data_IF_277134647690
#
_entry.id   IF_277134647690
#
_cell.length_a   1.000
_cell.length_b   1.000
_cell.length_c   1.000
_cell.angle_alpha   90.00
_cell.angle_beta   90.00
_cell.angle_gamma   90.00
#
_symmetry.space_group_name_H-M   'P 1'
#
loop_
_entity.id
_entity.type
_entity.pdbx_description
1 polymer ?
#
# COMPACT_ATOMS: atom_id res chain seq x y z
N UNK A 1 18.75 -2.00 -1.00
CA UNK A 1 18.65 -0.67 -1.37
C UNK A 1 18.95 0.55 0.53
N UNK A 2 19.88 1.85 -0.03
CA UNK A 2 20.65 2.16 1.25
C UNK A 2 19.29 3.03 1.65
N UNK A 3 19.79 3.84 2.83
CA UNK A 3 18.58 4.39 3.92
C UNK A 3 18.30 5.88 3.23
N UNK A 4 19.18 5.95 2.51
CA UNK A 4 19.05 7.37 1.69
C UNK A 4 18.62 7.32 0.77
N UNK A 5 18.56 6.48 -0.03
CA UNK A 5 17.67 5.94 -1.30
C UNK A 5 16.03 5.98 -0.94
N UNK A 6 15.72 5.38 -0.20
CA UNK A 6 14.87 4.80 0.59
C UNK A 6 13.74 6.24 1.01
N UNK A 7 14.27 7.42 1.81
CA UNK A 7 14.36 8.32 2.19
C UNK A 7 13.84 9.73 1.16
N UNK A 8 14.68 9.93 0.32
CA UNK A 8 14.44 10.26 -1.30
C UNK A 8 13.29 9.35 -2.14
N UNK A 9 13.07 8.37 -2.47
CA UNK A 9 11.93 7.73 -2.97
C UNK A 9 10.81 7.79 -2.03
N UNK A 10 11.05 7.67 -0.95
CA UNK A 10 9.53 8.14 -0.04
C UNK A 10 8.71 9.23 -0.24
N UNK A 11 10.15 10.52 0.13
CA UNK A 11 9.39 11.78 -0.48
C UNK A 11 9.21 11.70 -1.66
N UNK A 12 9.06 11.24 -2.72
CA UNK A 12 8.51 11.82 -4.14
C UNK A 12 7.33 11.20 -3.88
N UNK A 13 7.41 9.56 -3.42
CA UNK A 13 5.94 9.00 -3.38
C UNK A 13 4.94 10.01 -2.65
N UNK A 14 5.11 10.74 -1.32
CA UNK A 14 4.58 11.20 -0.69
C UNK A 14 4.22 12.27 -1.45
N UNK A 15 4.83 13.16 -2.30
CA UNK A 15 4.44 14.52 -3.14
C UNK A 15 3.86 14.14 -4.27
N UNK A 16 3.83 13.06 -4.56
CA UNK A 16 2.95 12.40 -6.12
C UNK A 16 1.81 12.05 -5.13
N UNK A 17 1.53 11.42 -3.95
CA UNK A 17 0.24 10.87 -3.52
C UNK A 17 -0.43 12.50 -3.51
N UNK A 18 0.16 13.53 -2.53
CA UNK A 18 -0.31 14.91 -2.12
C UNK A 18 -1.01 15.63 -3.39
N UNK A 19 -0.28 15.49 -4.61
CA UNK A 19 -0.42 16.26 -5.67
C UNK A 19 -1.86 15.79 -6.58
N UNK A 20 -1.69 14.10 -5.95
CA UNK A 20 -3.08 13.27 -6.59
C UNK A 20 -4.40 13.67 -6.15
N UNK A 21 -3.98 14.19 -4.72
CA UNK A 21 -5.47 14.01 -4.17
C UNK A 21 -5.37 16.04 -3.63
N UNK A 22 -4.86 16.73 -4.25
CA UNK A 22 -5.17 18.22 -4.20
C UNK A 22 -4.84 18.64 -2.67
N UNK A 23 -4.20 17.82 -2.47
CA UNK A 23 -3.74 18.42 -0.68
C UNK A 23 -2.68 19.26 -0.32
N UNK A 24 -2.44 20.41 0.50
CA UNK A 24 -1.49 21.08 0.53
C UNK A 24 -0.57 20.51 1.89
N UNK A 25 -0.52 19.62 2.30
CA UNK A 25 -0.16 18.76 3.41
C UNK A 25 0.79 17.01 2.48
N UNK A 26 2.02 16.61 2.78
CA UNK A 26 2.19 15.54 2.22
C UNK A 26 1.80 14.20 3.71
N UNK A 27 0.83 13.60 2.78
CA UNK A 27 0.72 12.82 3.14
C UNK A 27 1.70 11.47 4.20
N UNK A 28 1.35 11.23 5.44
CA UNK A 28 2.03 10.32 6.34
C UNK A 28 2.05 8.89 5.71
N UNK A 29 2.97 7.89 6.38
CA UNK A 29 2.87 6.58 6.21
C UNK A 29 1.86 5.89 6.07
N UNK A 30 1.12 6.01 7.17
CA UNK A 30 -0.37 5.45 7.02
C UNK A 30 -1.27 6.00 5.90
N UNK A 31 -1.42 7.18 5.78
CA UNK A 31 -2.32 7.64 4.79
C UNK A 31 -1.59 6.95 3.36
N UNK A 32 -0.41 7.04 3.26
CA UNK A 32 -0.44 6.64 1.68
C UNK A 32 -0.42 5.26 1.93
N UNK A 33 -0.65 4.48 2.72
CA UNK A 33 -0.68 2.76 3.33
C UNK A 33 -2.26 2.78 2.71
N UNK A 34 -2.93 3.73 3.50
CA UNK A 34 -4.58 3.13 3.16
C UNK A 34 -5.00 4.01 1.84
N UNK A 35 -4.31 4.65 1.01
CA UNK A 35 -4.46 4.89 -0.28
C UNK A 35 -4.30 3.71 -1.33
N UNK A 36 -3.37 3.09 -0.71
CA UNK A 36 -2.89 1.94 -1.62
C UNK A 36 -4.19 0.63 -1.32
N UNK A 37 -4.47 0.74 -0.22
CA UNK A 37 -5.66 0.01 -0.06
C UNK A 37 -6.77 0.24 -0.57
N UNK A 38 -7.41 1.07 -0.49
CA UNK A 38 -8.68 1.91 -1.80
C UNK A 38 -8.14 1.69 -2.74
N UNK A 39 -7.17 2.10 -3.76
CA UNK A 39 -6.82 1.71 -4.85
C UNK A 39 -6.64 0.08 -5.13
N UNK A 40 -6.84 -0.64 -4.59
CA UNK A 40 -6.40 -2.30 -4.54
C UNK A 40 -8.26 -2.66 -4.27
N UNK A 41 -8.63 -1.90 -3.47
CA UNK A 41 -10.19 -2.21 -3.24
C UNK A 41 -11.04 -1.84 -4.95
N UNK A 42 -10.30 -1.12 -5.55
CA UNK A 42 -10.86 -1.07 -6.61
C UNK A 42 -12.35 0.23 -6.93
N UNK A 43 -13.02 0.48 -5.59
CA UNK A 43 -14.32 1.17 -5.19
C UNK A 43 -13.56 2.80 -4.88
N UNK A 44 -14.10 3.43 -6.07
CA UNK A 44 -14.51 4.92 -5.54
C UNK A 44 -16.25 5.09 -5.60
N UNK A 45 -15.80 5.47 -3.65
CA UNK A 45 -17.19 5.20 -3.25
C UNK A 45 -16.96 6.93 -2.75
N UNK A 46 -18.00 7.31 -2.67
CA UNK A 46 -18.47 8.51 -2.00
C UNK A 46 -18.72 8.80 -0.42
N UNK A 47 -18.84 7.32 -0.03
CA UNK A 47 -19.31 7.04 1.06
C UNK A 47 -18.15 7.28 1.76
N UNK A 48 -18.17 7.47 3.38
CA UNK A 48 -16.91 7.58 3.88
C UNK A 48 -16.88 5.85 4.66
N UNK A 49 -15.57 5.19 4.55
CA UNK A 49 -15.08 4.17 5.54
C UNK A 49 -15.39 4.30 6.93
N UNK A 50 -16.03 3.27 7.80
CA UNK A 50 -16.31 2.97 8.88
C UNK A 50 -14.80 2.80 9.31
N UNK A 51 -14.87 2.26 10.32
CA UNK A 51 -13.76 2.48 11.42
C UNK A 51 -12.76 0.92 11.23
N UNK A 52 -13.85 0.14 10.59
CA UNK A 52 -13.45 -1.74 10.54
C UNK A 52 -13.00 -1.79 9.31
N UNK A 53 -13.80 -0.77 8.20
CA UNK A 53 -13.45 -1.48 6.66
C UNK A 53 -11.78 -0.13 6.54
N UNK A 54 -11.98 0.57 7.33
CA UNK A 54 -10.44 1.04 7.66
C UNK A 54 -9.19 0.14 8.15
N UNK A 55 -9.30 -0.41 9.08
CA UNK A 55 -8.16 -1.55 9.45
C UNK A 55 -8.65 -2.51 8.16
N UNK A 56 -9.31 -2.98 7.57
CA UNK A 56 -9.50 -4.37 6.50
C UNK A 56 -9.00 -3.54 5.29
N UNK A 57 -8.73 -2.49 4.93
CA UNK A 57 -7.92 -1.37 4.54
C UNK A 57 -6.35 -1.40 4.16
N UNK A 58 -6.12 -1.07 5.83
CA UNK A 58 -4.86 -0.99 6.10
C UNK A 58 -4.21 -3.06 5.58
N UNK A 59 -5.28 -3.74 5.89
CA UNK A 59 -4.60 -5.05 5.79
C UNK A 59 -4.50 -5.29 4.01
N UNK A 60 -5.52 -5.22 3.74
CA UNK A 60 -5.56 -5.55 2.06
C UNK A 60 -4.20 -4.48 1.52
N UNK A 61 -3.67 -3.06 1.66
CA UNK A 61 -2.68 -2.74 1.20
C UNK A 61 -1.31 -3.84 2.02
N UNK A 62 -1.22 -4.19 3.32
CA UNK A 62 -0.06 -4.95 3.23
C UNK A 62 -0.01 -6.33 2.74
N UNK A 63 -1.32 -6.91 2.52
CA UNK A 63 -1.29 -8.18 1.49
C UNK A 63 -0.69 -8.06 0.44
N UNK A 64 -1.35 -6.80 -0.21
CA UNK A 64 -0.69 -6.39 -2.08
C UNK A 64 0.73 -6.45 -1.94
N UNK A 65 1.11 -5.23 -0.79
CA UNK A 65 2.54 -5.03 -0.59
C UNK A 65 3.58 -6.12 -1.06
N UNK A 66 2.96 -7.14 0.24
CA UNK A 66 4.05 -8.18 0.19
C UNK A 66 3.55 -9.75 -0.54
N UNK A 67 2.48 -9.51 -1.58
CA UNK A 67 2.53 -10.95 -2.04
C UNK A 67 3.25 -10.67 -3.16
N UNK A 68 4.29 -10.21 -3.76
CA UNK A 68 5.32 -10.41 -4.57
C UNK A 68 6.69 -11.16 -4.18
N UNK A 69 6.75 -10.99 -2.62
CA UNK A 69 7.45 -12.01 -1.80
C UNK A 69 6.99 -13.37 -1.32
N UNK A 70 5.69 -13.87 -1.57
CA UNK A 70 5.19 -15.10 -1.45
C UNK A 70 4.80 -14.87 0.15
N UNK A 71 4.24 -13.89 0.84
CA UNK A 71 3.89 -13.71 2.12
C UNK A 71 2.27 -14.24 1.71
N UNK A 72 1.75 -13.38 0.80
CA UNK A 72 0.43 -13.61 0.31
C UNK A 72 0.18 -13.95 -1.35
N UNK A 73 -1.00 -14.55 -1.13
CA UNK A 73 -1.44 -14.89 -2.51
C UNK A 73 -2.98 -14.26 -2.66
N UNK A 74 -3.01 -13.86 -4.03
CA UNK A 74 -4.53 -13.21 -4.44
C UNK A 74 -5.41 -14.56 -4.34
N UNK A 75 -6.49 -14.95 -3.53
CA UNK A 75 -7.47 -15.46 -3.49
C UNK A 75 -8.59 -15.29 -4.41
N UNK A 76 -9.11 -14.19 -4.66
CA UNK A 76 -10.19 -13.37 -4.91
C UNK A 76 -10.91 -12.79 -4.28
N UNK A 77 -12.18 -11.94 -5.00
CA UNK A 77 -12.94 -10.82 -4.57
C UNK A 77 -14.36 -11.96 -3.65
N UNK A 78 -14.82 -11.26 -2.12
CA UNK A 78 -15.86 -11.73 -1.94
C UNK A 78 -17.20 -11.18 -2.90
N UNK A 79 -18.24 -11.34 -2.04
CA UNK A 79 -19.49 -10.90 -2.84
C UNK A 79 -19.81 -9.59 -2.77
N UNK A 80 -19.20 -9.07 -1.77
CA UNK A 80 -18.92 -7.79 -1.51
C UNK A 80 -18.14 -6.69 -2.15
N UNK A 81 -17.37 -7.77 -3.24
CA UNK A 81 -16.29 -6.95 -3.70
C UNK A 81 -14.69 -6.77 -3.30
N UNK A 82 -14.79 -7.07 -1.92
CA UNK A 82 -13.25 -6.83 -1.54
C UNK A 82 -12.60 -8.13 -1.77
N UNK A 83 -10.79 -7.59 -1.83
CA UNK A 83 -9.89 -8.86 -2.34
C UNK A 83 -9.42 -9.62 -0.93
N UNK A 84 -9.39 -10.37 -1.05
CA UNK A 84 -8.75 -11.52 -0.20
C UNK A 84 -7.35 -12.56 -0.41
N UNK A 85 -7.05 -12.58 -0.01
CA UNK A 85 -5.23 -13.57 0.29
C UNK A 85 -5.63 -14.45 0.88
N UNK A 86 -5.05 -15.67 0.59
CA UNK A 86 -4.48 -16.79 1.48
C UNK A 86 -3.22 -16.54 2.40
N UNK A 87 -2.59 -16.69 3.38
CA UNK A 87 -1.46 -16.64 4.27
C UNK A 87 -0.86 -17.57 3.64
N UNK A 88 0.50 -17.63 2.69
CA UNK A 88 1.45 -18.65 2.49
C UNK A 88 2.46 -18.35 3.52
N UNK A 89 2.92 -17.52 3.63
CA UNK A 89 4.03 -17.25 4.91
C UNK A 89 3.60 -16.42 5.98
N UNK A 90 3.58 -16.17 7.49
CA UNK A 90 3.72 -15.10 8.23
C UNK A 90 4.77 -14.66 7.70
N UNK A 91 3.84 -12.77 8.29
CA UNK A 91 5.02 -11.74 8.24
C UNK A 91 5.57 -11.59 9.68
N UNK A 92 6.25 -11.93 10.19
CA UNK A 92 6.87 -12.22 11.67
C UNK A 92 7.65 -10.95 11.95
N UNK A 93 8.36 -10.54 11.01
CA UNK A 93 9.33 -9.08 11.47
C UNK A 93 8.95 -8.45 12.68
N UNK A 94 9.91 -8.58 13.18
CA UNK A 94 9.80 -7.63 15.10
C UNK A 94 10.02 -6.37 14.91
N UNK A 95 9.39 -5.69 15.33
CA UNK A 95 9.36 -4.36 15.86
C UNK A 95 8.89 -3.39 15.06
N UNK A 96 8.31 -2.18 15.24
CA UNK A 96 7.38 -1.17 14.73
C UNK A 96 8.44 -0.82 13.53
N UNK A 97 9.56 -0.20 13.51
CA UNK A 97 10.64 0.65 12.67
C UNK A 97 11.00 -0.50 11.15
N UNK A 98 11.40 -1.68 12.23
CA UNK A 98 11.76 -2.79 10.86
C UNK A 98 10.37 -3.18 10.11
N UNK A 99 9.30 -3.27 10.30
CA UNK A 99 7.85 -3.45 9.58
C UNK A 99 7.73 -2.25 8.50
N UNK A 100 7.91 -1.17 9.36
CA UNK A 100 8.03 0.11 8.84
C UNK A 100 9.09 0.63 7.30
N UNK A 101 9.82 0.28 7.65
CA UNK A 101 11.20 0.35 6.68
C UNK A 101 10.89 -0.65 5.49
N UNK A 102 10.71 -1.93 5.99
CA UNK A 102 10.31 -2.94 4.84
C UNK A 102 8.76 -2.47 3.83
N UNK A 103 8.12 -2.01 4.87
CA UNK A 103 6.58 -1.67 3.98
C UNK A 103 7.39 -0.44 3.15
N UNK A 104 7.82 0.28 3.58
CA UNK A 104 8.22 1.90 2.75
C UNK A 104 9.04 1.05 1.70
N UNK A 105 10.12 0.33 1.68
CA UNK A 105 10.18 -0.24 0.63
C UNK A 105 9.51 -1.24 -0.62
N UNK A 106 8.79 -1.87 0.21
CA UNK A 106 7.43 -2.37 -0.63
C UNK A 106 6.57 -1.19 -1.57
N UNK A 107 6.51 -0.43 -1.09
CA UNK A 107 5.66 1.19 -1.45
C UNK A 107 6.32 1.63 -2.47
N UNK A 108 7.64 1.83 -2.66
CA UNK A 108 8.52 2.40 -3.66
C UNK A 108 8.55 1.25 -4.96
N UNK A 109 8.21 -0.01 -4.21
CA UNK A 109 8.23 -0.85 -5.54
C UNK A 109 6.80 -0.82 -6.30
N UNK A 110 6.12 -0.62 -5.26
CA UNK A 110 4.63 -0.37 -5.83
C UNK A 110 4.20 0.62 -6.76
N UNK A 111 4.74 1.89 -6.29
CA UNK A 111 4.51 2.89 -6.98
C UNK A 111 5.14 2.91 -8.21
N UNK A 112 6.50 2.31 -8.17
CA UNK A 112 7.76 2.69 -9.49
C UNK A 112 7.26 1.33 -10.54
N UNK A 113 6.02 0.35 -10.01
CA UNK A 113 5.72 -0.25 -10.69
C UNK A 113 4.52 0.10 -11.75
N UNK A 114 3.98 1.55 -11.25
CA UNK A 114 3.04 2.06 -11.42
C UNK A 114 3.37 2.88 -12.72
N UNK A 115 4.50 3.71 -13.04
CA UNK A 115 5.57 4.41 -13.00
C UNK A 115 6.13 4.00 -15.01
N UNK A 116 5.99 2.24 -14.80
CA UNK A 116 6.39 1.38 -15.91
C UNK A 116 5.34 0.76 -16.53
N UNK A 117 4.12 1.17 -17.29
CA UNK A 117 3.43 0.69 -17.83
C UNK A 117 3.10 2.20 -19.29
N UNK A 118 4.02 2.98 -19.28
CA UNK A 118 4.00 3.78 -20.52
C UNK A 118 5.37 4.02 -21.07
N UNK A 119 5.70 2.74 -21.46
CA UNK A 119 6.98 2.19 -22.52
C UNK A 119 6.22 1.01 -23.34
N UNK A 120 5.02 1.22 -24.20
CA UNK A 120 4.56 0.56 -25.17
C UNK A 120 5.32 0.89 -26.48
#
# INVERSE_FOLDING_TARGET
MEQWQIDFEWLRIQHLVKDAMGRTTVPDFQTVLFLVGVQELGRLTEEKFTKEEKADLMHVAVCTLLEPEGYYTFAGRDQDGWPHWNVDKPFDTKGPEAQESILKVRLIDYFGKSDGEEKN
#
